data_IF_647348243815
#
_entry.id   IF_647348243815
#
_cell.length_a   1.000
_cell.length_b   1.000
_cell.length_c   1.000
_cell.angle_alpha   90.00
_cell.angle_beta   90.00
_cell.angle_gamma   90.00
#
_symmetry.space_group_name_H-M   'P 1'
#
loop_
_entity.id
_entity.type
_entity.pdbx_description
1 polymer ?
#
# COMPACT_ATOMS: atom_id res chain seq x y z
N UNK A 1 10.83 8.02 7.52
CA UNK A 1 11.71 8.19 8.21
C UNK A 1 11.07 8.10 9.59
N UNK A 2 9.92 7.86 10.21
CA UNK A 2 9.48 8.23 11.76
C UNK A 2 9.46 6.75 11.91
N UNK A 3 8.82 5.62 11.08
CA UNK A 3 8.58 4.52 11.96
C UNK A 3 10.16 3.79 11.82
N UNK A 4 11.07 4.20 10.65
CA UNK A 4 12.82 3.28 11.25
C UNK A 4 13.32 4.04 12.68
N UNK A 5 13.10 5.16 12.89
CA UNK A 5 13.30 5.98 14.27
C UNK A 5 12.73 5.64 15.40
N UNK A 6 11.00 5.05 15.54
CA UNK A 6 10.30 4.47 16.27
C UNK A 6 11.02 3.50 16.94
N UNK A 7 11.25 2.43 15.34
CA UNK A 7 11.87 1.16 15.54
C UNK A 7 13.50 0.70 16.49
N UNK A 8 13.86 1.61 16.05
CA UNK A 8 15.59 1.80 16.98
C UNK A 8 15.12 2.38 18.03
N UNK A 9 14.52 3.32 18.37
CA UNK A 9 14.18 3.41 19.94
C UNK A 9 13.17 2.33 20.88
N UNK A 10 13.06 1.86 20.15
CA UNK A 10 12.71 0.51 20.68
C UNK A 10 13.16 -0.62 20.77
N UNK A 11 14.34 -0.57 20.43
CA UNK A 11 15.14 -1.54 20.28
C UNK A 11 15.20 -2.86 19.70
N UNK A 12 14.45 -2.72 18.40
CA UNK A 12 13.68 -4.12 17.50
C UNK A 12 15.07 -3.53 16.37
N UNK A 13 15.64 -2.38 15.89
CA UNK A 13 16.37 -2.58 14.50
C UNK A 13 17.60 -2.00 15.23
N UNK A 14 19.08 -1.68 14.58
CA UNK A 14 20.14 -1.72 14.84
C UNK A 14 20.55 -1.08 13.31
N UNK A 15 21.06 0.16 13.33
CA UNK A 15 21.73 0.99 12.43
C UNK A 15 23.15 1.06 12.27
N UNK A 16 23.98 0.60 11.80
CA UNK A 16 25.58 0.85 10.85
C UNK A 16 25.74 1.76 10.02
N UNK A 17 27.23 2.54 10.15
CA UNK A 17 27.10 3.27 8.32
C UNK A 17 27.28 1.94 7.75
N UNK A 18 27.07 1.84 6.47
CA UNK A 18 27.72 1.35 5.28
C UNK A 18 29.74 1.44 4.75
N UNK A 19 30.34 0.24 5.27
CA UNK A 19 31.74 0.14 5.02
C UNK A 19 32.05 1.07 3.68
N UNK A 20 31.61 0.58 3.02
CA UNK A 20 31.35 0.75 0.96
C UNK A 20 31.51 2.29 0.93
N UNK A 21 29.56 3.05 1.32
CA UNK A 21 29.60 4.21 1.60
C UNK A 21 28.73 4.67 3.02
N UNK A 22 29.81 6.12 3.30
CA UNK A 22 29.46 6.92 4.71
C UNK A 22 28.51 7.39 4.70
N UNK A 23 27.84 7.67 3.69
CA UNK A 23 26.29 8.18 3.72
C UNK A 23 25.12 7.43 3.53
N UNK A 24 25.20 5.88 3.48
CA UNK A 24 24.49 4.93 3.31
C UNK A 24 24.53 4.42 4.91
N UNK A 25 23.18 3.88 5.58
CA UNK A 25 23.24 3.07 6.78
C UNK A 25 22.21 1.91 7.00
N UNK A 26 23.39 0.64 6.78
CA UNK A 26 22.64 -0.41 7.16
C UNK A 26 21.56 -0.63 8.20
N UNK A 27 20.63 -1.01 8.09
CA UNK A 27 19.60 -1.51 9.06
C UNK A 27 19.33 -3.13 9.18
N UNK A 28 19.73 -3.25 10.35
CA UNK A 28 19.12 -4.74 10.70
C UNK A 28 18.27 -5.04 11.99
N UNK A 29 17.82 -6.57 11.84
CA UNK A 29 17.03 -6.96 13.09
C UNK A 29 17.94 -6.87 14.43
N UNK A 30 17.69 -6.49 15.62
CA UNK A 30 17.77 -7.32 16.61
C UNK A 30 17.61 -8.35 17.38
N UNK A 31 18.37 -9.07 17.87
CA UNK A 31 17.55 -10.45 18.52
C UNK A 31 16.67 -9.90 19.54
N UNK A 32 15.92 -8.98 19.91
CA UNK A 32 14.98 -8.42 20.68
C UNK A 32 13.91 -8.74 19.20
N UNK A 33 14.01 -7.68 18.42
CA UNK A 33 13.52 -7.49 17.09
C UNK A 33 13.11 -8.84 16.11
N UNK A 34 13.96 -9.79 15.99
CA UNK A 34 13.80 -10.75 15.72
C UNK A 34 13.09 -11.97 16.99
N UNK A 35 12.64 -11.93 18.03
CA UNK A 35 11.63 -12.79 18.88
C UNK A 35 10.35 -12.21 18.56
N UNK A 36 10.65 -10.93 18.59
CA UNK A 36 9.09 -10.22 18.30
C UNK A 36 8.18 -10.36 17.01
N UNK A 37 9.67 -10.02 16.19
CA UNK A 37 9.03 -10.48 14.60
C UNK A 37 8.17 -12.01 14.21
N UNK A 38 8.79 -13.22 14.79
CA UNK A 38 8.40 -13.92 14.81
C UNK A 38 6.94 -14.75 15.48
N UNK A 39 6.91 -13.64 17.09
CA UNK A 39 5.69 -14.17 17.59
C UNK A 39 4.36 -13.48 16.69
N UNK A 40 5.34 -12.36 15.58
CA UNK A 40 4.21 -11.31 14.99
C UNK A 40 4.12 -12.77 13.85
N UNK A 41 4.18 -13.16 13.42
CA UNK A 41 4.20 -14.53 12.15
C UNK A 41 3.24 -15.56 12.93
N UNK A 42 2.84 -15.49 14.17
CA UNK A 42 2.19 -16.55 15.12
C UNK A 42 0.95 -16.32 15.56
N UNK A 43 1.15 -15.16 15.54
CA UNK A 43 -0.49 -14.12 15.36
C UNK A 43 -0.99 -13.61 13.57
N UNK A 44 -0.47 -13.23 12.92
CA UNK A 44 -0.55 -12.87 11.84
C UNK A 44 -1.43 -14.01 10.74
N UNK A 45 -1.04 -14.93 11.29
CA UNK A 45 -1.84 -15.91 10.08
C UNK A 45 -3.29 -16.39 10.52
N UNK A 46 -3.93 -15.81 11.88
CA UNK A 46 -4.98 -16.16 12.13
C UNK A 46 -5.85 -15.62 11.57
N UNK A 47 -5.68 -14.06 11.30
CA UNK A 47 -7.11 -13.11 10.88
C UNK A 47 -6.82 -13.80 8.96
N UNK A 48 -5.79 -14.04 8.09
CA UNK A 48 -5.70 -14.75 6.56
C UNK A 48 -6.02 -15.75 7.19
N UNK A 49 -6.20 -16.57 7.54
CA UNK A 49 -6.89 -18.09 7.94
C UNK A 49 -8.40 -17.48 8.00
N UNK A 50 -8.98 -17.19 9.26
CA UNK A 50 -10.25 -16.28 8.81
C UNK A 50 -11.22 -16.05 7.34
N UNK A 51 -10.50 -14.88 7.24
CA UNK A 51 -10.81 -13.98 5.99
C UNK A 51 -10.93 -14.78 4.62
N UNK A 52 -10.07 -15.51 4.81
CA UNK A 52 -9.41 -16.46 3.19
C UNK A 52 -9.57 -17.86 3.31
N UNK A 53 -10.07 -18.58 4.17
CA UNK A 53 -10.04 -20.09 4.07
C UNK A 53 -10.39 -20.52 2.67
N UNK A 54 -11.94 -19.65 2.82
CA UNK A 54 -12.65 -20.19 1.62
C UNK A 54 -12.09 -20.34 0.23
N UNK A 55 -11.48 -19.53 0.08
CA UNK A 55 -11.11 -18.78 -1.23
C UNK A 55 -9.89 -20.00 -1.95
N UNK A 56 -9.89 -20.80 -2.90
CA UNK A 56 -8.83 -21.52 -3.20
C UNK A 56 -7.70 -21.09 -3.62
N UNK A 57 -6.94 -21.32 -3.29
CA UNK A 57 -5.45 -21.49 -3.89
C UNK A 57 -5.15 -20.87 -4.92
N UNK A 58 -5.79 -21.48 -6.11
CA UNK A 58 -5.73 -20.59 -7.62
C UNK A 58 -6.46 -19.60 -7.85
N UNK A 59 -7.30 -19.20 -7.05
CA UNK A 59 -8.14 -18.24 -7.08
C UNK A 59 -7.13 -17.15 -6.26
N UNK A 60 -7.00 -17.10 -5.30
CA UNK A 60 -5.79 -16.22 -4.37
C UNK A 60 -4.61 -16.13 -5.68
N UNK A 61 -4.17 -16.66 -6.13
CA UNK A 61 -3.42 -16.58 -7.13
C UNK A 61 -3.88 -15.76 -8.08
N UNK A 62 -4.54 -15.77 -8.96
CA UNK A 62 -5.46 -15.10 -10.08
C UNK A 62 -6.11 -13.47 -9.30
N UNK A 63 -6.25 -13.31 -8.07
CA UNK A 63 -6.45 -12.31 -7.02
C UNK A 63 -5.05 -11.41 -7.34
N UNK A 64 -3.81 -11.76 -6.79
CA UNK A 64 -2.56 -11.43 -6.81
C UNK A 64 -2.09 -10.84 -8.01
N UNK A 65 -2.26 -11.96 -9.37
CA UNK A 65 -2.14 -11.60 -10.24
C UNK A 65 -2.37 -10.28 -10.81
N UNK A 66 -3.94 -10.05 -11.05
CA UNK A 66 -4.90 -9.02 -11.26
C UNK A 66 -3.97 -7.90 -10.41
N UNK A 67 -4.32 -8.05 -8.96
CA UNK A 67 -3.67 -6.44 -8.57
C UNK A 67 -2.13 -6.12 -8.72
N UNK A 68 -1.34 -7.14 -9.17
CA UNK A 68 0.17 -7.02 -9.12
C UNK A 68 0.42 -5.67 -10.26
N UNK A 69 0.27 -5.87 -10.89
CA UNK A 69 0.40 -4.27 -12.13
C UNK A 69 0.05 -3.14 -11.75
N UNK A 70 -1.49 -3.39 -10.78
CA UNK A 70 -2.21 -2.00 -10.79
C UNK A 70 -1.12 -1.39 -9.26
N UNK A 71 -0.89 -2.37 -8.19
CA UNK A 71 0.07 -2.04 -7.20
C UNK A 71 1.87 -1.42 -7.12
N UNK A 72 2.26 -1.93 -8.33
CA UNK A 72 3.56 -1.60 -9.15
C UNK A 72 3.33 -0.12 -9.19
N UNK A 73 2.60 -0.31 -10.12
CA UNK A 73 1.75 1.46 -10.92
C UNK A 73 2.02 2.53 -9.74
N UNK A 74 0.90 1.99 -8.99
CA UNK A 74 0.49 2.82 -7.72
C UNK A 74 1.69 3.59 -6.85
N UNK A 75 2.71 2.33 -6.81
CA UNK A 75 3.81 2.67 -5.71
C UNK A 75 4.52 3.92 -6.44
N UNK A 76 4.85 3.98 -7.60
CA UNK A 76 5.46 4.24 -8.23
C UNK A 76 4.87 6.26 -8.33
N UNK A 77 3.67 5.93 -8.63
CA UNK A 77 2.69 6.94 -8.17
C UNK A 77 2.98 7.70 -7.19
N UNK A 78 3.01 6.99 -6.64
CA UNK A 78 2.63 7.29 -4.98
C UNK A 78 3.80 7.75 -3.89
N UNK A 79 5.33 7.31 -4.73
CA UNK A 79 6.33 7.90 -4.16
C UNK A 79 6.94 8.71 -5.02
N UNK A 80 6.51 8.85 -6.40
CA UNK A 80 7.06 10.18 -6.73
C UNK A 80 6.00 11.37 -6.39
N UNK A 81 5.11 11.62 -5.76
CA UNK A 81 4.14 12.60 -5.62
C UNK A 81 3.86 12.66 -4.67
N UNK A 82 4.73 13.24 -3.36
CA UNK A 82 5.17 13.54 -2.10
C UNK A 82 4.06 15.02 -2.28
N UNK A 83 2.78 15.56 -2.46
CA UNK A 83 2.40 16.73 -2.23
C UNK A 83 1.19 17.20 -3.09
N UNK A 84 0.44 16.03 -4.23
CA UNK A 84 -0.77 15.96 -4.90
C UNK A 84 -1.47 15.82 -4.04
N UNK A 85 -2.70 16.70 -4.72
CA UNK A 85 -4.41 16.05 -4.07
C UNK A 85 -5.16 14.82 -5.21
N UNK A 86 -5.84 14.88 -4.92
CA UNK A 86 -6.27 13.46 -5.07
C UNK A 86 -6.95 13.70 -6.83
N UNK A 87 -7.14 15.23 -6.60
CA UNK A 87 -7.67 15.61 -8.33
C UNK A 87 -6.57 15.60 -9.33
N UNK A 88 -5.41 16.14 -8.72
CA UNK A 88 -4.26 16.55 -9.12
C UNK A 88 -3.77 14.91 -10.06
N UNK A 89 -3.90 13.87 -9.25
CA UNK A 89 -3.58 12.51 -9.34
C UNK A 89 -4.72 12.03 -10.59
N UNK A 90 -5.88 12.23 -10.34
CA UNK A 90 -6.78 12.22 -11.48
C UNK A 90 -6.50 12.60 -12.73
N UNK A 91 -6.13 13.98 -13.10
CA UNK A 91 -5.84 15.00 -13.77
C UNK A 91 -4.52 14.42 -14.86
N UNK A 92 -3.46 14.17 -13.54
CA UNK A 92 -2.32 13.39 -14.09
C UNK A 92 -2.60 12.04 -15.06
N UNK A 93 -3.06 11.14 -14.38
CA UNK A 93 -3.57 9.70 -15.10
C UNK A 93 -4.77 9.38 -16.02
N UNK A 94 -5.54 10.46 -16.12
CA UNK A 94 -6.16 10.35 -16.62
C UNK A 94 -6.33 11.89 -18.13
N UNK A 95 -5.66 12.57 -17.61
CA UNK A 95 -6.18 13.88 -18.48
C UNK A 95 -7.28 14.85 -18.02
N UNK A 96 -7.78 15.74 -18.04
CA UNK A 96 -8.66 16.88 -17.94
C UNK A 96 -9.47 16.57 -18.41
N UNK A 97 -9.64 15.83 -20.11
CA UNK A 97 -10.63 16.14 -21.03
C UNK A 97 -11.49 14.60 -20.57
N UNK A 98 -10.60 13.34 -20.51
CA UNK A 98 -11.15 11.70 -20.05
C UNK A 98 -11.84 12.35 -18.65
N UNK A 99 -11.34 13.03 -17.90
CA UNK A 99 -11.56 13.05 -16.66
C UNK A 99 -12.83 13.74 -16.50
N UNK A 100 -13.02 14.76 -17.10
CA UNK A 100 -14.09 15.38 -17.72
C UNK A 100 -15.99 14.76 -17.99
N UNK A 101 -15.15 13.78 -18.64
CA UNK A 101 -16.36 12.90 -19.30
C UNK A 101 -16.68 11.90 -18.31
N UNK A 102 -15.75 11.59 -17.77
CA UNK A 102 -16.07 10.55 -16.37
C UNK A 102 -16.59 10.96 -15.33
N UNK A 103 -16.80 12.07 -15.25
CA UNK A 103 -17.16 12.88 -13.94
C UNK A 103 -18.53 12.99 -14.48
N UNK A 104 -18.80 13.40 -15.71
CA UNK A 104 -20.41 13.95 -16.31
C UNK A 104 -21.42 12.75 -16.06
N UNK A 105 -20.02 11.38 -16.51
CA UNK A 105 -21.56 10.19 -16.60
C UNK A 105 -21.44 9.64 -15.19
N UNK A 106 -20.80 9.82 -13.95
CA UNK A 106 -20.76 9.63 -12.70
C UNK A 106 -21.98 10.56 -11.77
N UNK A 107 -22.24 11.79 -12.40
CA UNK A 107 -22.69 12.78 -12.04
C UNK A 107 -24.08 12.11 -12.32
N UNK A 108 -24.46 11.91 -13.70
CA UNK A 108 -25.47 10.88 -14.01
C UNK A 108 -26.41 9.95 -13.64
N UNK A 109 -25.10 8.85 -12.99
CA UNK A 109 -25.67 7.53 -12.66
C UNK A 109 -25.86 8.08 -10.45
N UNK A 110 -25.22 9.18 -10.37
CA UNK A 110 -26.04 9.18 -8.88
C UNK A 110 -26.75 9.78 -9.04
N UNK A 111 -27.37 11.03 -10.13
CA UNK A 111 -28.79 11.92 -10.43
C UNK A 111 -29.65 10.77 -10.30
N UNK A 112 -29.62 9.98 -11.47
CA UNK A 112 -30.81 8.96 -11.36
C UNK A 112 -30.86 8.07 -10.17
N UNK A 113 -29.85 7.30 -9.48
CA UNK A 113 -30.17 6.49 -8.04
C UNK A 113 -30.52 7.11 -6.91
N UNK A 114 -30.68 8.89 -7.29
CA UNK A 114 -31.24 9.74 -6.28
C UNK A 114 -32.47 9.82 -6.32
N UNK A 115 -33.29 10.18 -7.82
CA UNK A 115 -34.03 9.67 -8.44
C UNK A 115 -34.91 8.80 -8.07
N UNK A 116 -34.29 7.59 -8.38
CA UNK A 116 -35.15 6.40 -8.00
C UNK A 116 -35.02 5.90 -6.38
N UNK A 117 -34.98 6.65 -5.44
CA UNK A 117 -35.06 6.77 -3.53
C UNK A 117 -36.05 7.53 -3.09
N UNK A 118 -36.83 8.43 -4.15
CA UNK A 118 -37.74 9.37 -3.87
C UNK A 118 -39.38 8.80 -4.41
#
# INVERSE_FOLDING_TARGET
MDTLNRLKKQGYISERPDPDDKRAKLVSLTPEGEKVLFHLYELLYKPTLLMYHDIDYRDKQVVINILSDTEQKHQYILSSIKSKSIDELLIAEFGEMQLKAIQENLQKQITQFAMEKT
#
